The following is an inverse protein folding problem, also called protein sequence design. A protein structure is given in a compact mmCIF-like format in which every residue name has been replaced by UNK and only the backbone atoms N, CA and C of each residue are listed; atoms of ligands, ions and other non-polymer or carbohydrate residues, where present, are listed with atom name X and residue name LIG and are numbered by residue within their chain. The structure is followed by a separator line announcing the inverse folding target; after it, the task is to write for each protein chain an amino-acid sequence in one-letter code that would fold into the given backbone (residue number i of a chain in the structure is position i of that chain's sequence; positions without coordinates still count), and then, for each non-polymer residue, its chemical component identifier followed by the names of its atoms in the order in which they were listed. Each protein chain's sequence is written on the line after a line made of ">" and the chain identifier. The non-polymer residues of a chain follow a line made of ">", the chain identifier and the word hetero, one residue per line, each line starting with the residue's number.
data_IF_439912677942
#
_entry.id   IF_439912677942
#
_cell.length_a   1.000
_cell.length_b   1.000
_cell.length_c   1.000
_cell.angle_alpha   90.00
_cell.angle_beta   90.00
_cell.angle_gamma   90.00
#
_symmetry.space_group_name_H-M   'P 1'
#
loop_
_entity.id
_entity.type
_entity.pdbx_description
1 polymer ?
#
# COMPACT_ATOMS: atom_id res chain seq x y z
N UNK A 1 -16.57 9.87 8.91
CA UNK A 1 -17.32 9.82 7.62
C UNK A 1 -15.65 9.50 6.48
N UNK A 2 -15.66 8.21 6.20
CA UNK A 2 -15.14 7.20 5.01
C UNK A 2 -15.24 8.28 3.59
N UNK A 3 -14.59 8.64 2.83
CA UNK A 3 -14.24 8.96 1.83
C UNK A 3 -14.64 7.90 0.55
N UNK A 4 -15.54 7.70 0.11
CA UNK A 4 -15.85 6.61 -0.80
C UNK A 4 -15.35 6.98 -2.28
N UNK A 5 -14.54 8.16 -2.64
CA UNK A 5 -14.49 8.31 -3.78
C UNK A 5 -12.75 8.66 -3.77
N UNK A 6 -12.72 7.63 -3.06
CA UNK A 6 -10.94 7.34 -3.22
C UNK A 6 -10.81 6.20 -3.66
N UNK A 7 -9.97 5.53 -4.72
CA UNK A 7 -9.97 4.17 -4.92
C UNK A 7 -8.51 3.60 -4.41
N UNK A 8 -7.36 4.29 -4.63
CA UNK A 8 -6.04 4.33 -4.44
C UNK A 8 -5.25 5.54 -3.36
N UNK A 9 -4.69 4.78 -2.39
CA UNK A 9 -3.49 5.84 -2.10
C UNK A 9 -2.18 5.55 -2.43
N UNK A 10 -1.56 6.30 -2.50
CA UNK A 10 -0.04 6.26 -2.85
C UNK A 10 0.82 6.68 -1.55
N UNK A 11 1.68 5.75 -1.01
CA UNK A 11 2.49 6.37 0.02
C UNK A 11 3.53 6.36 0.37
N UNK A 12 4.95 6.63 0.41
CA UNK A 12 6.08 6.40 0.43
C UNK A 12 6.89 5.72 1.56
N UNK A 13 7.13 4.70 1.06
CA UNK A 13 7.43 3.47 2.21
C UNK A 13 8.27 3.83 3.28
N UNK A 14 8.84 5.07 3.68
CA UNK A 14 9.60 5.13 4.74
C UNK A 14 8.11 5.70 5.38
N UNK A 15 7.76 6.39 4.92
CA UNK A 15 5.99 6.93 5.90
C UNK A 15 5.33 5.57 6.52
N UNK A 16 4.94 4.52 5.30
CA UNK A 16 4.60 3.19 5.25
C UNK A 16 5.18 1.98 6.54
N UNK A 17 6.53 2.70 6.82
CA UNK A 17 6.99 1.95 7.93
C UNK A 17 6.71 2.75 9.51
N UNK A 18 6.53 3.93 9.10
CA UNK A 18 6.19 4.98 10.42
C UNK A 18 4.68 3.96 11.14
N UNK A 19 3.87 3.93 10.03
CA UNK A 19 2.21 3.88 10.18
C UNK A 19 2.18 2.35 10.35
N UNK A 20 3.36 1.60 10.48
CA UNK A 20 3.19 -0.30 9.76
C UNK A 20 2.09 -0.50 10.76
N UNK A 21 1.67 -0.18 11.63
CA UNK A 21 1.02 -0.57 13.07
C UNK A 21 -1.17 -0.64 12.36
N UNK A 22 -0.88 0.50 11.52
CA UNK A 22 -1.88 0.98 11.07
C UNK A 22 -2.52 0.61 10.09
N UNK A 23 -1.63 0.07 9.07
CA UNK A 23 -1.56 -0.82 7.66
C UNK A 23 -1.76 -2.08 7.61
N UNK A 24 -1.24 -3.05 8.95
CA UNK A 24 -1.49 -4.10 9.47
C UNK A 24 -3.12 -4.63 9.52
N UNK A 25 -3.28 -3.34 10.48
CA UNK A 25 -4.96 -3.06 10.86
C UNK A 25 -5.99 -3.25 9.88
N UNK A 26 -5.31 -2.92 8.58
CA UNK A 26 -6.34 -2.22 7.39
C UNK A 26 -6.77 -3.23 6.55
N UNK A 27 -8.28 -3.66 6.72
CA UNK A 27 -8.44 -4.80 5.96
C UNK A 27 -9.43 -4.80 5.20
N UNK A 28 -10.00 -3.51 4.51
CA UNK A 28 -10.23 -2.90 3.44
C UNK A 28 -9.78 -3.32 2.23
N UNK A 29 -10.55 -3.75 0.76
CA UNK A 29 -9.76 -3.91 -0.37
C UNK A 29 -9.86 -2.41 -0.84
N UNK A 30 -10.41 -1.73 -0.68
CA UNK A 30 -10.52 -0.14 -1.12
C UNK A 30 -10.68 0.67 -0.19
N UNK A 31 -10.01 1.91 -0.06
CA UNK A 31 -8.82 2.31 -0.93
C UNK A 31 -7.63 1.26 -0.79
N UNK A 32 -7.28 1.07 -2.13
CA UNK A 32 -6.00 0.01 -2.58
C UNK A 32 -4.78 1.38 -1.98
N UNK A 33 -3.81 0.57 -1.08
CA UNK A 33 -2.47 0.92 -0.71
C UNK A 33 -1.28 0.84 -1.17
N UNK A 34 -0.89 1.27 -1.90
CA UNK A 34 0.64 0.95 -2.57
C UNK A 34 1.60 1.61 -1.91
N UNK A 35 2.79 1.37 -1.58
CA UNK A 35 3.55 1.80 -1.45
C UNK A 35 4.67 2.02 -2.77
N UNK A 36 5.55 3.23 -2.36
CA UNK A 36 6.38 3.88 -3.57
C UNK A 36 7.53 4.45 -3.16
N UNK A 37 8.80 3.92 -3.80
CA UNK A 37 9.86 4.82 -3.22
C UNK A 37 9.85 6.57 -3.36
N UNK A 38 10.91 6.86 -2.37
CA UNK A 38 10.98 8.69 -2.61
C UNK A 38 12.07 8.91 -2.88
N UNK A 39 12.38 10.36 -3.84
CA UNK A 39 13.59 10.76 -4.56
C UNK A 39 14.34 10.66 -3.98
N UNK A 40 14.81 11.22 -2.47
CA UNK A 40 16.06 11.11 -1.39
C UNK A 40 15.90 9.79 -0.67
N UNK A 41 15.63 8.91 -0.73
CA UNK A 41 15.32 7.35 -0.07
C UNK A 41 15.35 6.35 -1.50
N UNK A 42 16.37 5.61 -1.63
CA UNK A 42 16.29 4.82 -2.65
C UNK A 42 15.12 3.75 -2.18
N UNK A 43 14.36 2.46 -3.44
CA UNK A 43 13.75 1.86 -2.81
C UNK A 43 14.64 0.20 -1.97
N UNK A 44 13.90 -0.23 -0.88
CA UNK A 44 14.69 -1.00 -0.11
C UNK A 44 13.84 -1.87 -0.01
N UNK A 45 14.14 -3.39 -1.09
CA UNK A 45 13.39 -4.16 -1.43
C UNK A 45 13.39 -6.19 -0.22
N UNK A 46 14.57 -5.41 0.17
CA UNK A 46 14.89 -6.32 2.13
C UNK A 46 13.32 -5.39 2.76
N UNK A 47 13.81 -4.54 2.58
CA UNK A 47 12.34 -3.69 3.69
C UNK A 47 10.98 -3.97 3.50
N UNK A 48 11.05 -4.10 2.11
CA UNK A 48 9.69 -4.52 1.38
C UNK A 48 8.86 -5.88 1.81
N UNK A 49 8.08 -5.63 2.97
CA UNK A 49 7.00 -6.33 3.10
C UNK A 49 6.36 -5.98 1.76
N UNK A 50 5.88 -6.50 0.82
CA UNK A 50 5.23 -6.95 -0.18
C UNK A 50 3.99 -7.33 0.34
N UNK A 51 3.19 -6.01 1.10
CA UNK A 51 1.74 -6.02 1.34
C UNK A 51 1.07 -6.44 0.14
N UNK A 52 0.61 -7.40 -0.17
CA UNK A 52 0.31 -8.66 -1.32
C UNK A 52 -1.23 -8.07 -1.57
N UNK A 53 -1.67 -6.69 -2.27
CA UNK A 53 -2.87 -6.38 -2.54
C UNK A 53 -2.81 -6.47 -4.18
N UNK A 54 -1.69 -6.36 -4.87
CA UNK A 54 -1.70 -6.09 -6.13
C UNK A 54 -2.26 -7.55 -7.05
N UNK A 55 -1.90 -8.24 -6.31
CA UNK A 55 -2.23 -9.69 -6.79
C UNK A 55 -4.06 -10.25 -6.86
N UNK A 56 -4.67 -9.53 -6.34
CA UNK A 56 -5.98 -10.14 -6.24
C UNK A 56 -6.85 -9.05 -7.00
N UNK A 57 -6.72 -8.23 -7.36
CA UNK A 57 -7.43 -7.11 -8.73
C UNK A 57 -7.37 -7.80 -10.11
N UNK A 58 -6.13 -8.81 -10.29
CA UNK A 58 -5.06 -9.13 -11.23
C UNK A 58 -5.50 -10.90 -11.86
N UNK A 59 -6.37 -11.30 -11.07
CA UNK A 59 -6.62 -12.88 -11.01
C UNK A 59 -7.60 -13.08 -11.07
N UNK A 60 -8.71 -11.97 -11.18
CA UNK A 60 -10.37 -11.75 -11.70
C UNK A 60 -10.06 -11.62 -13.42
N UNK A 61 -9.62 -11.84 -13.94
CA UNK A 61 -9.17 -12.04 -15.47
C UNK A 61 -8.51 -13.26 -16.17
N UNK A 62 -9.10 -14.19 -15.65
CA UNK A 62 -8.77 -15.61 -16.45
C UNK A 62 -9.71 -16.25 -15.83
#
# INVERSE_FOLDING_TARGET
>A
MIRDDIATILINQHIAEEIRHLLNTYEKTIPTILEIPSKDSPYDPSKGYTMKRVGMMLVEES
#
